data_IF_607341667369
#
_entry.id   IF_607341667369
#
_cell.length_a   1.000
_cell.length_b   1.000
_cell.length_c   1.000
_cell.angle_alpha   90.00
_cell.angle_beta   90.00
_cell.angle_gamma   90.00
#
_symmetry.space_group_name_H-M   'P 1'
#
loop_
_entity.id
_entity.type
_entity.pdbx_description
1 polymer ?
#
# COMPACT_ATOMS: atom_id res chain seq x y z
N UNK A 1 -24.93 18.70 -10.38
CA UNK A 1 -24.66 17.51 -10.48
C UNK A 1 -24.48 16.71 -9.50
N UNK A 2 -25.52 16.10 -8.91
CA UNK A 2 -25.06 15.25 -7.79
C UNK A 2 -24.63 13.96 -8.79
N UNK A 3 -23.49 13.94 -8.30
CA UNK A 3 -22.57 13.02 -9.70
C UNK A 3 -22.43 11.55 -8.75
N UNK A 4 -22.94 10.56 -9.49
CA UNK A 4 -22.41 9.03 -8.95
C UNK A 4 -21.03 9.39 -8.82
N UNK A 5 -20.81 8.56 -7.63
CA UNK A 5 -19.13 8.25 -7.32
C UNK A 5 -18.65 7.73 -7.97
N UNK A 6 -17.68 7.78 -9.02
CA UNK A 6 -16.87 7.39 -9.93
C UNK A 6 -16.18 6.40 -9.28
N UNK A 7 -16.17 5.03 -9.34
CA UNK A 7 -15.53 3.78 -7.99
C UNK A 7 -14.35 3.34 -9.27
N UNK A 8 -13.47 2.72 -8.64
CA UNK A 8 -12.19 1.79 -9.43
C UNK A 8 -12.55 1.12 -10.21
N UNK A 9 -12.00 1.60 -11.44
CA UNK A 9 -12.03 0.84 -12.76
C UNK A 9 -11.40 -0.37 -12.86
N UNK A 10 -11.84 -1.53 -13.04
CA UNK A 10 -10.54 -2.72 -12.39
C UNK A 10 -11.01 -3.60 -14.48
N UNK A 11 -10.22 -4.29 -15.30
CA UNK A 11 -10.06 -5.25 -15.31
C UNK A 11 -8.96 -6.43 -15.22
N UNK A 12 -10.02 -7.35 -15.73
CA UNK A 12 -9.04 -8.70 -15.72
C UNK A 12 -9.58 -9.87 -16.78
N UNK A 13 -8.21 -10.58 -17.03
CA UNK A 13 -8.02 -11.42 -18.11
C UNK A 13 -8.94 -11.99 -18.89
N UNK A 14 -10.39 -12.17 -17.23
CA UNK A 14 -11.29 -13.57 -17.76
C UNK A 14 -12.49 -12.57 -18.46
N UNK A 15 -12.22 -11.08 -18.92
CA UNK A 15 -13.26 -10.67 -19.59
C UNK A 15 -13.44 -11.11 -21.22
N UNK A 16 -14.48 -11.71 -21.73
CA UNK A 16 -13.93 -12.25 -22.71
C UNK A 16 -14.07 -11.07 -24.55
N UNK A 17 -13.80 -9.51 -23.97
CA UNK A 17 -13.86 -8.68 -24.69
C UNK A 17 -12.38 -7.74 -24.15
N UNK A 18 -11.22 -7.76 -24.34
CA UNK A 18 -10.45 -6.55 -23.85
C UNK A 18 -10.62 -5.50 -24.13
N UNK A 19 -11.04 -4.34 -23.04
CA UNK A 19 -11.06 -2.95 -23.27
C UNK A 19 -9.73 -2.60 -23.70
N UNK A 20 -9.66 -1.99 -24.87
CA UNK A 20 -8.13 -1.18 -26.05
C UNK A 20 -7.68 -0.04 -25.13
N UNK A 21 -8.14 -0.26 -23.57
CA UNK A 21 -7.96 1.55 -22.88
C UNK A 21 -7.50 1.18 -21.73
N UNK A 22 -7.09 0.08 -21.33
CA UNK A 22 -6.57 -0.51 -20.00
C UNK A 22 -5.96 -1.75 -19.92
N UNK A 23 -4.68 -1.24 -19.37
CA UNK A 23 -3.89 -3.37 -19.39
C UNK A 23 -4.50 -4.19 -18.35
N UNK A 24 -4.39 -5.07 -18.71
CA UNK A 24 -5.03 -6.51 -17.99
C UNK A 24 -4.29 -6.36 -16.41
N UNK A 25 -5.66 -6.69 -15.68
CA UNK A 25 -5.09 -7.22 -14.13
C UNK A 25 -4.78 -6.07 -13.28
N UNK A 26 -4.92 -4.82 -14.18
CA UNK A 26 -4.73 -3.66 -12.84
C UNK A 26 -6.02 -2.86 -13.22
N UNK A 27 -6.53 -1.77 -12.01
CA UNK A 27 -7.59 -1.06 -11.71
C UNK A 27 -7.15 0.39 -12.02
N UNK A 28 -7.64 1.39 -12.94
CA UNK A 28 -7.59 2.81 -12.77
C UNK A 28 -8.30 3.44 -11.71
N UNK A 29 -7.46 4.46 -11.08
CA UNK A 29 -8.33 5.12 -9.75
C UNK A 29 -9.39 6.07 -10.07
N UNK A 30 -10.48 6.33 -9.83
CA UNK A 30 -11.41 7.42 -9.71
C UNK A 30 -10.64 9.15 -10.02
N UNK A 31 -10.00 9.02 -9.60
CA UNK A 31 -9.51 10.05 -10.24
C UNK A 31 -8.30 10.23 -10.92
N UNK A 32 -7.85 9.65 -11.59
CA UNK A 32 -7.10 9.28 -13.32
C UNK A 32 -7.82 9.27 -13.49
N UNK A 33 -9.63 8.00 -13.53
CA UNK A 33 -10.42 8.67 -14.92
C UNK A 33 -11.03 10.07 -14.67
N UNK A 34 -10.82 11.23 -13.84
CA UNK A 34 -11.15 12.30 -14.52
C UNK A 34 -10.21 13.44 -14.43
N UNK A 35 -8.96 13.09 -14.89
CA UNK A 35 -7.85 14.05 -14.84
C UNK A 35 -8.22 15.00 -15.88
N UNK A 36 -7.95 16.38 -14.92
CA UNK A 36 -8.33 17.65 -15.96
C UNK A 36 -7.42 17.48 -17.42
N UNK A 37 -8.41 17.00 -18.53
CA UNK A 37 -7.56 17.69 -19.54
C UNK A 37 -8.03 18.41 -20.77
N UNK A 38 -9.43 18.89 -20.11
CA UNK A 38 -10.57 19.54 -21.36
C UNK A 38 -9.70 20.50 -22.36
N UNK A 39 -8.47 21.50 -21.75
CA UNK A 39 -8.22 22.29 -22.45
C UNK A 39 -6.88 21.83 -23.67
N UNK A 40 -6.99 20.85 -23.46
CA UNK A 40 -6.20 19.87 -24.80
C UNK A 40 -7.11 18.78 -25.98
N UNK A 41 -8.34 18.10 -24.91
CA UNK A 41 -9.12 16.94 -25.90
C UNK A 41 -10.51 17.11 -24.93
N UNK A 42 -11.41 18.04 -26.06
CA UNK A 42 -12.57 18.25 -25.67
C UNK A 42 -13.54 17.88 -26.94
N UNK A 43 -15.13 17.64 -26.59
CA UNK A 43 -15.99 16.98 -27.55
C UNK A 43 -15.45 15.53 -28.84
N UNK A 44 -14.62 14.91 -28.29
CA UNK A 44 -13.79 14.07 -28.69
C UNK A 44 -12.50 14.16 -29.70
N UNK A 45 -12.16 15.46 -29.58
CA UNK A 45 -11.37 15.71 -30.70
C UNK A 45 -9.93 16.52 -29.89
N UNK A 46 -8.90 16.98 -30.43
CA UNK A 46 -7.81 17.97 -30.07
C UNK A 46 -8.40 19.08 -30.31
N UNK A 47 -7.63 19.82 -28.91
CA UNK A 47 -8.12 21.58 -28.82
C UNK A 47 -6.86 22.46 -29.51
N UNK A 48 -7.48 22.74 -31.11
CA UNK A 48 -6.30 22.97 -32.38
C UNK A 48 -5.55 23.84 -31.63
N UNK A 49 -6.04 24.55 -30.63
CA UNK A 49 -4.59 25.78 -30.43
C UNK A 49 -3.77 25.05 -28.83
N UNK A 50 -4.25 24.01 -28.50
CA UNK A 50 -3.30 23.25 -27.57
C UNK A 50 -2.03 23.00 -27.80
N UNK A 51 -1.60 22.64 -29.15
CA UNK A 51 -0.55 22.41 -29.84
C UNK A 51 -0.25 22.76 -30.87
N UNK A 52 -0.60 24.17 -31.04
CA UNK A 52 0.64 24.65 -32.08
C UNK A 52 2.04 24.81 -32.09
N UNK A 53 2.49 25.15 -30.88
CA UNK A 53 3.95 25.03 -31.03
C UNK A 53 4.26 24.60 -30.13
N UNK A 54 6.12 24.21 -29.54
CA UNK A 54 6.43 23.64 -28.08
C UNK A 54 6.20 24.65 -27.22
N UNK A 55 6.02 25.99 -27.45
CA UNK A 55 5.77 26.78 -25.87
C UNK A 55 4.03 26.93 -25.80
N UNK A 56 3.25 26.85 -26.91
CA UNK A 56 1.80 26.42 -26.63
C UNK A 56 1.26 25.16 -26.07
N UNK A 57 2.04 24.10 -26.30
CA UNK A 57 2.04 23.04 -26.20
C UNK A 57 2.66 22.89 -24.26
N UNK A 58 3.76 23.50 -24.08
CA UNK A 58 3.91 23.43 -22.62
C UNK A 58 2.71 24.50 -21.70
N UNK A 59 2.48 25.60 -22.07
CA UNK A 59 0.55 26.43 -21.51
C UNK A 59 0.08 25.33 -21.06
N UNK A 60 -0.03 24.77 -22.35
CA UNK A 60 -1.48 24.25 -21.48
C UNK A 60 -1.16 23.12 -21.14
N UNK A 61 -0.07 22.24 -21.16
CA UNK A 61 0.07 21.15 -20.14
C UNK A 61 0.00 21.75 -18.84
N UNK A 62 0.64 23.05 -18.43
CA UNK A 62 0.91 23.60 -17.13
C UNK A 62 -0.63 23.78 -16.78
N UNK A 63 -1.26 24.86 -17.62
CA UNK A 63 -2.92 24.97 -17.08
C UNK A 63 -3.51 23.75 -16.89
N UNK A 64 -3.16 22.52 -17.08
CA UNK A 64 -4.12 21.66 -17.18
C UNK A 64 -3.62 20.88 -15.64
N UNK A 65 -2.52 20.94 -15.47
CA UNK A 65 -2.08 20.59 -14.10
C UNK A 65 -1.95 21.38 -13.21
N UNK A 66 -1.89 22.78 -13.13
CA UNK A 66 -2.60 23.69 -12.11
C UNK A 66 -4.19 23.74 -11.98
N UNK A 67 -4.68 23.81 -12.65
CA UNK A 67 -6.90 23.22 -12.59
C UNK A 67 -6.76 21.83 -11.98
N UNK A 68 -5.84 20.84 -12.16
CA UNK A 68 -6.25 19.80 -11.54
C UNK A 68 -5.74 19.83 -10.30
N UNK A 69 -4.49 20.55 -10.05
CA UNK A 69 -4.26 20.13 -8.59
C UNK A 69 -4.78 21.69 -7.71
N UNK A 70 -5.29 22.67 -8.52
CA UNK A 70 -6.40 23.69 -7.38
C UNK A 70 -7.68 22.25 -7.05
N UNK A 71 -8.34 22.25 -7.92
CA UNK A 71 -9.67 21.11 -7.51
C UNK A 71 -9.93 20.46 -6.79
N UNK A 72 -8.34 19.54 -6.87
CA UNK A 72 -7.60 18.54 -5.38
C UNK A 72 -7.55 19.34 -4.09
N UNK A 73 -6.99 20.87 -4.41
CA UNK A 73 -6.99 21.17 -2.96
C UNK A 73 -7.99 21.75 -2.22
N UNK A 74 -9.06 22.68 -3.09
CA UNK A 74 -10.09 23.01 -2.68
C UNK A 74 -11.43 21.86 -2.36
N UNK A 75 -11.28 20.30 -2.92
CA UNK A 75 -11.80 19.27 -2.17
C UNK A 75 -11.06 18.65 -0.80
N UNK A 76 -10.05 18.97 -0.96
CA UNK A 76 -9.22 17.81 0.22
C UNK A 76 -8.22 18.65 1.08
N UNK A 77 -8.08 19.91 0.87
CA UNK A 77 -7.08 20.53 1.63
C UNK A 77 -7.23 21.29 2.82
N UNK A 78 -8.76 22.22 2.73
CA UNK A 78 -9.17 22.12 3.98
C UNK A 78 -9.47 21.48 5.20
N UNK A 79 -9.37 20.27 4.92
CA UNK A 79 -9.61 18.92 5.79
C UNK A 79 -8.18 18.10 6.41
N UNK A 80 -7.52 18.09 5.01
CA UNK A 80 -6.19 16.95 5.23
C UNK A 80 -5.66 17.38 4.16
N UNK A 81 -4.44 18.67 4.60
CA UNK A 81 -3.58 18.69 3.62
C UNK A 81 -2.64 17.63 3.15
N UNK A 82 -2.28 16.78 4.21
CA UNK A 82 -1.17 15.87 3.61
C UNK A 82 -2.15 14.63 2.45
N UNK A 83 -3.06 14.57 2.59
CA UNK A 83 -4.13 13.98 1.90
C UNK A 83 -3.93 14.61 0.85
N UNK A 84 -4.84 15.63 0.17
CA UNK A 84 -4.51 16.79 -0.65
C UNK A 84 -3.04 16.83 -1.60
N UNK A 85 -2.12 16.63 -0.66
CA UNK A 85 -0.56 16.82 -1.67
C UNK A 85 -0.42 15.17 -2.01
N UNK A 86 -0.89 14.44 -1.47
CA UNK A 86 -0.51 12.77 -2.09
C UNK A 86 -1.73 12.83 -3.35
N UNK A 87 -2.81 13.26 -3.04
CA UNK A 87 -3.32 12.92 -4.74
C UNK A 87 -2.67 13.86 -5.82
N UNK A 88 -2.47 15.04 -5.28
CA UNK A 88 -1.37 16.37 -6.11
C UNK A 88 -0.48 15.40 -6.97
N UNK A 89 0.54 14.58 -6.01
CA UNK A 89 1.34 13.80 -6.62
C UNK A 89 1.32 13.23 -7.73
N UNK A 90 0.46 12.31 -7.24
CA UNK A 90 -0.31 11.37 -7.77
C UNK A 90 -0.89 11.47 -9.53
N UNK A 91 -1.87 12.96 -9.41
CA UNK A 91 -2.35 13.09 -10.43
C UNK A 91 -0.80 13.85 -11.09
N UNK A 92 0.01 14.29 -11.16
CA UNK A 92 0.97 14.89 -11.41
C UNK A 92 2.14 13.65 -12.14
N UNK A 93 1.84 12.74 -11.37
CA UNK A 93 2.72 11.54 -12.34
C UNK A 93 1.64 10.48 -13.42
N UNK A 94 0.35 10.84 -13.17
CA UNK A 94 -0.81 10.17 -14.45
C UNK A 94 -0.52 11.50 -15.58
N UNK A 95 -0.04 12.11 -15.06
CA UNK A 95 0.42 13.35 -16.62
C UNK A 95 1.48 13.50 -16.87
N UNK A 96 2.53 12.82 -16.07
CA UNK A 96 3.75 12.52 -16.88
C UNK A 96 3.76 10.93 -17.61
N UNK A 97 2.88 10.03 -17.14
CA UNK A 97 2.44 8.94 -18.36
C UNK A 97 1.62 9.17 -19.20
N UNK A 98 0.58 9.61 -18.71
CA UNK A 98 0.00 10.25 -20.29
C UNK A 98 0.77 11.13 -21.17
N UNK A 99 1.66 11.79 -20.85
CA UNK A 99 3.12 12.65 -21.94
C UNK A 99 3.63 11.64 -22.31
N UNK A 100 4.37 10.54 -21.73
CA UNK A 100 5.35 9.80 -21.84
C UNK A 100 4.58 8.29 -23.03
N UNK A 101 3.31 8.65 -22.55
CA UNK A 101 2.63 7.53 -24.05
C UNK A 101 2.44 6.35 -23.04
N UNK A 102 3.58 5.82 -21.91
CA UNK A 102 3.04 4.29 -21.43
C UNK A 102 2.50 3.90 -20.12
N UNK A 103 1.38 5.17 -19.88
CA UNK A 103 0.36 4.80 -18.65
C UNK A 103 -0.50 3.61 -19.40
N UNK A 104 -0.74 3.32 -18.18
CA UNK A 104 -1.70 1.51 -17.73
C UNK A 104 -2.82 2.02 -18.24
N UNK A 105 -3.45 3.25 -18.37
CA UNK A 105 -4.64 3.70 -18.55
C UNK A 105 -4.62 4.86 -19.58
N UNK A 106 -5.36 4.23 -21.12
CA UNK A 106 -5.11 4.70 -22.18
C UNK A 106 -6.30 4.94 -23.31
N UNK A 107 -7.42 5.63 -22.15
CA UNK A 107 -7.95 5.84 -23.27
C UNK A 107 -7.88 6.94 -24.38
N UNK A 108 -9.28 7.05 -25.10
CA UNK A 108 -8.85 7.52 -27.10
C UNK A 108 -8.03 9.05 -26.49
N UNK A 109 -8.66 10.03 -25.53
CA UNK A 109 -8.30 10.92 -25.16
C UNK A 109 -7.23 11.11 -24.94
N UNK A 110 -6.07 10.21 -24.45
CA UNK A 110 -4.89 9.90 -24.14
C UNK A 110 -3.63 10.06 -25.02
N UNK A 111 -4.06 8.69 -25.83
CA UNK A 111 -3.70 8.64 -26.86
C UNK A 111 -3.51 9.39 -27.92
N UNK A 112 -4.39 10.32 -28.04
CA UNK A 112 -4.52 11.34 -29.29
C UNK A 112 -3.54 12.41 -28.79
N UNK A 113 -3.52 12.87 -27.44
CA UNK A 113 -2.72 14.18 -26.84
C UNK A 113 -1.30 13.39 -26.83
N UNK A 114 -0.97 12.01 -26.48
CA UNK A 114 -0.05 11.74 -26.32
C UNK A 114 0.38 11.72 -28.38
N UNK A 115 -0.26 11.58 -28.77
CA UNK A 115 0.40 11.15 -30.54
C UNK A 115 1.02 12.77 -31.05
N UNK A 116 0.22 13.73 -30.36
CA UNK A 116 0.24 15.01 -31.04
C UNK A 116 1.21 15.58 -29.97
N UNK A 117 1.55 15.18 -29.08
CA UNK A 117 2.43 15.77 -28.33
C UNK A 117 4.27 15.32 -28.90
N UNK A 118 4.01 14.07 -29.27
CA UNK A 118 4.90 13.03 -29.91
C UNK A 118 5.45 13.66 -31.10
N UNK A 119 4.90 14.46 -32.12
CA UNK A 119 4.55 14.94 -33.39
C UNK A 119 5.18 16.24 -32.98
N UNK A 120 4.73 17.62 -32.20
CA UNK A 120 5.45 18.37 -31.90
C UNK A 120 6.76 18.21 -31.00
N UNK A 121 6.94 17.39 -30.44
CA UNK A 121 8.66 16.77 -30.09
C UNK A 121 9.61 16.94 -31.33
N UNK A 122 9.19 16.01 -31.98
CA UNK A 122 9.59 15.56 -33.31
C UNK A 122 10.03 16.34 -34.26
N UNK A 123 9.29 17.53 -34.67
CA UNK A 123 9.46 18.41 -35.06
C UNK A 123 10.06 19.57 -34.30
N UNK A 124 10.75 19.36 -33.19
CA UNK A 124 10.88 20.37 -32.13
C UNK A 124 12.96 20.28 -32.45
N UNK A 125 13.02 18.74 -32.39
CA UNK A 125 14.14 18.22 -32.44
C UNK A 125 14.77 18.29 -34.18
N UNK A 126 14.29 18.23 -34.68
CA UNK A 126 14.57 19.07 -36.19
C UNK A 126 14.99 20.13 -37.01
N UNK A 127 14.39 20.94 -35.93
CA UNK A 127 14.72 22.55 -35.48
C UNK A 127 15.64 23.02 -34.61
N UNK A 128 16.72 22.11 -34.10
CA UNK A 128 17.52 22.30 -32.90
C UNK A 128 19.14 21.46 -33.07
N UNK A 129 19.34 21.77 -33.73
CA UNK A 129 21.24 21.97 -33.23
C UNK A 129 21.52 23.38 -32.61
N UNK A 130 21.41 23.34 -31.25
CA UNK A 130 22.09 24.00 -30.23
C UNK A 130 21.61 24.29 -28.88
N UNK A 131 22.39 23.74 -27.92
CA UNK A 131 22.32 23.96 -26.66
C UNK A 131 21.70 24.88 -25.96
N UNK A 132 20.66 24.64 -24.87
CA UNK A 132 20.90 25.83 -23.95
C UNK A 132 19.89 25.40 -22.37
N UNK A 133 21.08 25.85 -21.68
CA UNK A 133 21.05 25.37 -20.35
C UNK A 133 19.71 25.93 -19.09
N UNK A 134 19.24 25.42 -18.17
CA UNK A 134 18.04 25.53 -17.76
C UNK A 134 18.07 26.47 -16.65
N UNK A 135 17.69 27.94 -15.94
CA UNK A 135 18.09 28.13 -14.89
C UNK A 135 16.74 29.42 -14.25
N UNK A 136 16.40 27.89 -12.52
CA UNK A 136 15.84 29.36 -11.93
C UNK A 136 15.23 30.11 -11.55
N UNK A 137 14.22 30.77 -10.56
CA UNK A 137 13.29 30.05 -9.84
C UNK A 137 12.00 31.34 -9.46
N UNK A 138 11.31 30.25 -8.85
CA UNK A 138 9.91 30.73 -8.08
C UNK A 138 8.90 30.88 -8.17
N UNK A 139 7.88 29.74 -7.51
CA UNK A 139 6.31 30.04 -7.50
C UNK A 139 6.58 29.52 -5.72
N UNK A 140 5.70 30.45 -4.86
CA UNK A 140 5.37 30.42 -3.38
C UNK A 140 4.22 28.54 -3.44
N UNK A 141 4.82 27.73 -3.56
CA UNK A 141 3.37 26.82 -3.63
C UNK A 141 4.50 25.63 -2.66
N UNK A 142 4.79 26.42 -1.46
CA UNK A 142 5.72 25.44 -0.47
C UNK A 142 4.97 24.55 0.38
N UNK A 143 3.58 24.33 0.73
CA UNK A 143 2.74 23.54 1.01
C UNK A 143 3.17 21.81 0.97
N UNK A 144 2.91 21.44 -0.08
CA UNK A 144 3.48 20.01 -0.61
C UNK A 144 5.11 20.03 -0.75
N UNK A 145 5.90 19.30 -0.22
CA UNK A 145 7.35 19.04 -0.55
C UNK A 145 7.42 18.32 -1.90
N UNK A 146 8.63 18.66 -2.08
CA UNK A 146 9.02 18.53 -3.82
C UNK A 146 8.93 16.84 -4.15
N UNK A 147 8.11 16.69 -4.81
CA UNK A 147 8.07 15.22 -4.92
C UNK A 147 9.21 14.90 -6.36
N UNK A 148 10.31 14.14 -6.11
CA UNK A 148 10.84 13.23 -7.24
C UNK A 148 10.88 11.92 -6.81
N UNK A 149 9.91 11.16 -7.41
CA UNK A 149 10.22 9.77 -7.11
C UNK A 149 10.06 8.71 -8.52
N UNK A 150 10.27 8.30 -9.00
CA UNK A 150 10.40 7.27 -10.03
C UNK A 150 9.96 5.71 -9.55
N UNK A 151 8.91 5.30 -9.19
CA UNK A 151 7.98 4.27 -9.01
C UNK A 151 7.09 4.61 -10.19
N UNK A 152 6.86 2.88 -10.40
CA UNK A 152 6.03 3.02 -11.46
C UNK A 152 4.53 2.99 -11.71
N UNK A 153 4.26 3.30 -12.36
CA UNK A 153 2.97 3.90 -12.54
C UNK A 153 1.76 2.81 -11.58
N UNK A 154 1.90 1.67 -11.91
CA UNK A 154 1.18 0.55 -11.70
C UNK A 154 1.28 0.92 -9.85
N UNK A 155 2.42 0.70 -9.25
CA UNK A 155 3.12 1.12 -7.70
C UNK A 155 2.49 2.24 -7.06
N UNK A 156 2.32 3.25 -7.55
CA UNK A 156 1.26 4.63 -7.58
C UNK A 156 -0.25 4.29 -7.22
N UNK A 157 -0.78 3.33 -8.06
CA UNK A 157 -2.36 3.73 -8.02
C UNK A 157 -2.40 2.11 -7.30
N UNK A 158 -1.70 1.35 -6.63
CA UNK A 158 -1.30 0.16 -5.52
C UNK A 158 -1.57 0.80 -4.61
N UNK A 159 -0.56 1.88 -4.21
CA UNK A 159 -0.56 2.99 -3.20
C UNK A 159 -2.13 3.41 -2.79
N UNK A 160 -2.43 4.09 -3.92
CA UNK A 160 -3.78 4.95 -3.69
C UNK A 160 -5.07 4.22 -3.40
N UNK A 161 -5.05 2.76 -4.01
CA UNK A 161 -5.63 1.79 -4.00
C UNK A 161 -6.18 1.34 -2.40
N UNK A 162 -4.64 1.05 -2.03
CA UNK A 162 -4.71 0.76 -0.45
C UNK A 162 -5.20 2.01 0.61
N UNK A 163 -4.80 3.67 -0.03
CA UNK A 163 -5.00 4.43 1.24
C UNK A 163 -6.99 4.54 0.68
N UNK A 164 -7.51 4.08 -0.02
CA UNK A 164 -8.91 4.48 -0.53
C UNK A 164 -9.67 3.23 0.74
N UNK A 165 -9.09 2.27 0.48
CA UNK A 165 -9.30 0.98 0.81
C UNK A 165 -9.43 1.46 2.34
N UNK A 166 -8.36 1.82 3.04
CA UNK A 166 -7.92 2.12 4.47
C UNK A 166 -9.18 3.12 5.36
N UNK A 167 -8.91 3.94 4.41
CA UNK A 167 -10.20 5.37 5.07
C UNK A 167 -11.42 4.63 4.76
N UNK A 168 -12.28 3.80 3.62
CA UNK A 168 -13.50 4.05 3.73
C UNK A 168 -13.87 2.56 4.54
N UNK A 169 -12.69 1.44 4.63
CA UNK A 169 -13.18 0.57 5.49
C UNK A 169 -13.13 0.88 6.95
N UNK A 170 -12.37 1.85 7.37
CA UNK A 170 -11.78 2.75 8.54
C UNK A 170 -13.94 3.27 8.82
N UNK A 171 -14.21 4.44 7.71
CA UNK A 171 -15.72 4.84 7.83
C UNK A 171 -16.93 3.61 8.12
N UNK A 172 -16.57 2.53 7.16
CA UNK A 172 -18.01 1.79 7.46
C UNK A 172 -17.74 0.36 8.39
N UNK A 173 -16.34 0.13 9.11
CA UNK A 173 -15.87 -0.59 10.41
C UNK A 173 -17.06 0.06 11.62
N UNK A 174 -16.41 1.59 11.62
CA UNK A 174 -17.02 2.37 12.36
C UNK A 174 -18.66 2.68 12.80
N UNK A 175 -18.96 2.04 11.43
CA UNK A 175 -20.55 2.49 11.16
C UNK A 175 -21.26 1.45 11.66
N UNK A 176 -20.48 0.35 11.57
CA UNK A 176 -20.71 -1.23 12.05
C UNK A 176 -20.60 -1.09 13.71
N UNK A 177 -19.54 -0.22 14.05
CA UNK A 177 -19.42 -0.47 16.15
C UNK A 177 -20.47 0.23 16.52
N UNK A 178 -20.91 1.65 15.95
CA UNK A 178 -21.59 2.60 16.38
C UNK A 178 -23.01 2.23 16.26
N UNK A 179 -23.50 1.40 15.37
CA UNK A 179 -24.69 0.55 15.25
C UNK A 179 -24.81 -0.78 15.79
N UNK A 180 -24.14 -1.56 16.05
CA UNK A 180 -24.15 -3.08 16.77
C UNK A 180 -23.59 -3.19 18.43
N UNK A 181 -24.02 -1.81 18.48
CA UNK A 181 -23.68 -1.30 19.97
C UNK A 181 -24.32 -2.46 20.92
N UNK A 182 -23.99 -3.49 21.35
CA UNK A 182 -24.65 -4.47 22.35
C UNK A 182 -24.02 -6.07 22.26
N UNK A 183 -22.88 -6.26 21.97
CA UNK A 183 -21.98 -7.12 21.25
C UNK A 183 -22.29 -8.31 22.29
N UNK A 184 -22.83 -9.51 21.05
CA UNK A 184 -23.26 -11.15 21.56
C UNK A 184 -25.05 -10.66 21.47
N UNK A 185 -25.58 -9.58 21.54
CA UNK A 185 -26.77 -10.43 21.61
C UNK A 185 -27.85 -9.68 20.67
N UNK A 186 -27.24 -9.35 19.96
CA UNK A 186 -28.06 -9.10 18.28
C UNK A 186 -28.12 -10.55 17.71
N UNK A 187 -27.80 -11.23 17.72
CA UNK A 187 -28.09 -12.64 16.91
C UNK A 187 -29.33 -13.33 17.91
N UNK A 188 -29.97 -13.85 17.16
CA UNK A 188 -31.18 -14.86 17.57
C UNK A 188 -31.00 -16.38 17.82
N UNK A 189 -31.91 -16.84 18.44
CA UNK A 189 -31.25 -18.56 18.09
C UNK A 189 -31.34 -19.28 16.44
N UNK A 190 -31.36 -18.24 15.81
CA UNK A 190 -31.63 -18.77 14.12
C UNK A 190 -30.08 -18.77 13.21
N UNK A 191 -29.37 -17.85 14.04
CA UNK A 191 -27.92 -17.49 13.60
C UNK A 191 -28.14 -16.24 12.68
N UNK A 192 -28.95 -15.45 13.21
CA UNK A 192 -29.57 -13.84 12.07
C UNK A 192 -29.20 -12.85 12.98
N UNK A 193 -28.95 -11.86 12.48
CA UNK A 193 -28.84 -10.51 13.19
C UNK A 193 -30.42 -10.02 13.43
N UNK A 194 -30.89 -9.60 14.42
CA UNK A 194 -31.86 -8.99 15.10
C UNK A 194 -32.27 -7.75 14.90
N UNK A 195 -31.32 -6.69 15.16
CA UNK A 195 -31.52 -5.36 15.01
C UNK A 195 -31.29 -5.06 13.19
N UNK A 196 -32.33 -4.04 12.57
CA UNK A 196 -32.19 -4.75 10.98
C UNK A 196 -31.50 -2.96 10.92
N UNK A 197 -30.50 -2.21 11.71
CA UNK A 197 -30.14 -1.14 11.25
C UNK A 197 -28.36 -1.62 11.15
N UNK A 198 -28.24 -2.47 12.50
CA UNK A 198 -26.87 -3.43 12.17
C UNK A 198 -26.71 -4.34 11.19
N UNK A 199 -27.74 -5.18 10.58
CA UNK A 199 -27.73 -5.99 9.48
C UNK A 199 -27.38 -5.36 8.74
N UNK A 200 -28.46 -3.97 7.88
CA UNK A 200 -27.79 -3.21 7.09
C UNK A 200 -26.66 -2.63 6.77
N UNK A 201 -25.88 -2.15 7.97
CA UNK A 201 -24.23 -2.00 8.27
C UNK A 201 -23.57 -3.24 7.89
N UNK A 202 -24.03 -4.59 8.57
CA UNK A 202 -22.97 -5.76 8.62
C UNK A 202 -23.26 -5.93 7.08
N UNK A 203 -24.20 -5.40 6.50
CA UNK A 203 -24.38 -6.49 4.85
C UNK A 203 -24.20 -5.06 4.13
N UNK A 204 -23.41 -4.02 4.22
CA UNK A 204 -22.80 -2.95 3.69
C UNK A 204 -21.40 -3.09 3.60
N UNK A 205 -21.11 -3.67 4.78
CA UNK A 205 -19.51 -3.75 4.93
C UNK A 205 -19.05 -4.70 4.02
N UNK A 206 -20.16 -6.13 4.45
CA UNK A 206 -19.82 -7.53 4.00
C UNK A 206 -19.19 -7.16 2.29
N UNK A 207 -20.20 -6.50 1.91
CA UNK A 207 -20.18 -5.97 0.09
C UNK A 207 -19.14 -5.27 -0.19
N UNK A 208 -18.92 -3.95 0.45
CA UNK A 208 -17.99 -3.63 0.16
C UNK A 208 -16.56 -4.64 0.31
N UNK A 209 -16.38 -5.37 1.38
CA UNK A 209 -14.98 -6.41 1.34
C UNK A 209 -15.05 -7.49 0.18
N UNK A 210 -16.29 -8.02 -0.28
CA UNK A 210 -16.81 -8.56 -1.23
C UNK A 210 -15.88 -8.07 -2.61
N UNK A 211 -16.30 -6.66 -2.87
CA UNK A 211 -15.42 -5.98 -3.77
C UNK A 211 -14.34 -5.57 -3.96
N UNK A 212 -14.02 -5.13 -2.58
CA UNK A 212 -12.58 -4.62 -2.60
C UNK A 212 -11.39 -6.06 -3.07
N UNK A 213 -11.61 -6.98 -2.04
CA UNK A 213 -11.36 -8.77 -2.37
C UNK A 213 -11.41 -8.59 -3.45
N UNK A 214 -12.19 -8.73 -4.49
CA UNK A 214 -11.73 -9.16 -6.05
C UNK A 214 -11.21 -7.79 -6.48
N UNK A 215 -11.10 -6.69 -6.32
CA UNK A 215 -9.61 -5.67 -6.89
C UNK A 215 -8.61 -6.25 -6.24
N UNK A 216 -8.46 -6.69 -5.32
CA UNK A 216 -7.15 -7.14 -5.05
C UNK A 216 -6.49 -8.30 -5.49
N UNK A 217 -6.77 -9.36 -5.40
CA UNK A 217 -6.96 -10.44 -5.69
C UNK A 217 -7.22 -10.87 -7.03
N UNK A 218 -7.77 -10.54 -7.74
CA UNK A 218 -7.98 -10.75 -9.19
C UNK A 218 -7.16 -9.77 -10.32
N UNK A 219 -6.87 -8.60 -9.78
CA UNK A 219 -6.07 -7.63 -10.61
C UNK A 219 -4.61 -7.17 -9.69
N UNK A 220 -4.51 -6.51 -8.85
CA UNK A 220 -3.20 -5.96 -8.10
C UNK A 220 -2.13 -7.43 -7.95
N UNK A 221 -2.49 -8.08 -7.20
CA UNK A 221 -1.97 -9.64 -6.89
C UNK A 221 -1.57 -10.59 -7.75
N UNK A 222 -2.86 -10.53 -9.18
CA UNK A 222 -2.06 -11.33 -10.55
C UNK A 222 -1.13 -10.62 -11.30
N UNK A 223 -1.11 -9.21 -11.13
CA UNK A 223 0.06 -8.35 -11.93
C UNK A 223 1.16 -8.39 -10.76
N UNK A 224 1.19 -8.46 -9.94
CA UNK A 224 2.00 -9.18 -8.82
C UNK A 224 3.36 -9.61 -9.54
N UNK A 225 2.58 -10.93 -9.10
CA UNK A 225 2.54 -12.31 -9.57
C UNK A 225 3.17 -12.39 -10.74
N UNK A 226 2.85 -12.04 -12.05
CA UNK A 226 3.34 -12.13 -13.23
C UNK A 226 4.64 -10.96 -13.45
N UNK A 227 4.50 -10.07 -12.58
CA UNK A 227 5.73 -9.08 -12.79
C UNK A 227 7.27 -9.81 -11.86
N UNK A 228 6.34 -10.05 -10.43
CA UNK A 228 7.75 -11.25 -9.97
C UNK A 228 8.55 -12.28 -11.19
N UNK A 229 7.63 -12.41 -11.88
CA UNK A 229 8.31 -13.59 -12.57
C UNK A 229 9.15 -12.80 -13.70
N UNK A 230 8.79 -11.54 -14.59
CA UNK A 230 9.35 -11.03 -15.15
C UNK A 230 10.48 -9.85 -15.36
N UNK A 231 10.06 -9.33 -14.17
CA UNK A 231 10.96 -8.47 -13.39
C UNK A 231 11.27 -8.43 -12.37
N UNK A 232 12.35 -9.31 -11.56
CA UNK A 232 12.04 -9.87 -9.91
C UNK A 232 12.82 -8.70 -9.11
N UNK A 233 13.32 -7.71 -9.60
CA UNK A 233 13.98 -6.68 -8.94
C UNK A 233 13.65 -5.14 -9.10
N UNK A 234 11.98 -5.11 -9.86
CA UNK A 234 11.30 -3.64 -9.97
C UNK A 234 10.54 -3.78 -9.02
N UNK A 235 9.71 -5.33 -9.03
CA UNK A 235 8.60 -4.91 -8.11
C UNK A 235 8.75 -5.31 -6.73
N UNK A 236 7.97 -4.72 -5.53
CA UNK A 236 8.04 -5.04 -3.97
C UNK A 236 6.79 -6.16 -3.69
N UNK A 237 7.44 -6.92 -3.16
CA UNK A 237 6.22 -7.79 -2.42
C UNK A 237 4.83 -7.28 -1.97
N UNK A 238 3.04 -7.95 -2.43
CA UNK A 238 2.19 -7.56 -2.28
C UNK A 238 2.19 -7.15 -0.77
N UNK A 239 2.31 -7.09 0.25
CA UNK A 239 1.74 -7.00 1.48
C UNK A 239 2.49 -5.07 1.76
N UNK A 240 3.73 -5.17 0.84
CA UNK A 240 4.35 -3.57 0.98
C UNK A 240 3.59 -2.27 0.62
N UNK A 241 2.83 -2.66 -0.87
CA UNK A 241 1.60 -1.74 -0.94
C UNK A 241 0.46 -1.84 -0.39
N UNK A 242 -0.12 -2.69 0.48
CA UNK A 242 -1.02 -2.59 1.34
C UNK A 242 -0.66 -2.01 2.60
N UNK A 243 0.14 -2.15 2.94
CA UNK A 243 0.84 -1.12 4.12
C UNK A 243 1.69 0.47 4.02
N UNK A 244 1.60 1.00 2.92
CA UNK A 244 1.52 2.05 2.13
C UNK A 244 0.61 3.00 3.59
N UNK A 245 -0.38 2.92 3.80
CA UNK A 245 -1.57 4.07 4.22
C UNK A 245 -0.78 4.41 5.82
N UNK A 246 -0.78 2.96 6.43
CA UNK A 246 0.48 2.50 7.33
C UNK A 246 1.49 3.61 8.06
N UNK A 247 2.74 3.93 7.11
CA UNK A 247 3.07 4.67 7.14
C UNK A 247 2.99 5.92 7.85
N UNK A 248 1.46 6.68 7.64
CA UNK A 248 1.03 7.52 7.78
C UNK A 248 0.16 7.74 9.12
N UNK A 249 -0.87 6.69 8.80
CA UNK A 249 -1.94 6.44 9.10
C UNK A 249 -2.07 5.21 10.75
N UNK A 250 -2.59 5.03 11.40
CA UNK A 250 -2.56 4.31 12.81
C UNK A 250 -2.75 2.71 12.05
N UNK A 251 -2.39 1.65 12.06
CA UNK A 251 -3.00 0.66 11.54
C UNK A 251 -2.56 -0.70 12.95
N UNK A 252 -3.41 -1.54 12.89
CA UNK A 252 -3.49 -2.74 13.35
C UNK A 252 -3.82 -4.11 12.38
N UNK A 253 -3.61 -4.87 12.83
CA UNK A 253 -4.29 -6.56 12.66
C UNK A 253 -5.71 -6.47 11.61
N UNK A 254 -6.64 -5.27 12.27
CA UNK A 254 -7.65 -5.30 11.54
C UNK A 254 -7.49 -5.40 9.87
N UNK A 255 -6.95 -4.41 9.54
CA UNK A 255 -6.97 -3.26 8.28
C UNK A 255 -6.14 -4.93 7.75
N UNK A 256 -6.06 -5.56 7.43
CA UNK A 256 -5.33 -6.32 6.73
C UNK A 256 -6.20 -7.89 6.65
N UNK A 257 -6.72 -8.39 8.35
CA UNK A 257 -7.88 -9.06 8.32
C UNK A 257 -8.87 -9.04 7.30
N UNK A 258 -9.20 -7.64 7.20
CA UNK A 258 -10.62 -7.04 6.48
C UNK A 258 -10.55 -7.79 4.77
N UNK A 259 -8.83 -7.59 4.91
CA UNK A 259 -9.00 -7.67 3.11
C UNK A 259 -8.36 -9.11 3.03
N UNK A 260 -7.58 -9.70 3.47
CA UNK A 260 -7.06 -11.16 2.92
C UNK A 260 -7.76 -12.04 3.80
N UNK A 261 -8.40 -12.08 4.94
CA UNK A 261 -9.07 -13.02 5.33
C UNK A 261 -10.26 -13.90 4.60
N UNK A 262 -9.42 -15.41 3.98
CA UNK A 262 -10.76 -16.11 3.55
C UNK A 262 -12.01 -16.64 3.72
N UNK A 263 -12.00 -17.16 5.27
CA UNK A 263 -12.79 -17.30 5.74
C UNK A 263 -13.70 -16.13 6.50
N UNK A 264 -13.18 -15.38 6.67
CA UNK A 264 -13.96 -14.01 7.53
C UNK A 264 -14.82 -13.02 6.48
N UNK A 265 -16.35 -13.69 6.44
CA UNK A 265 -16.93 -12.25 4.96
C UNK A 265 -17.17 -11.05 5.74
N UNK A 266 -17.08 -10.91 7.26
CA UNK A 266 -16.91 -9.56 7.72
C UNK A 266 -15.99 -9.11 8.09
N UNK A 267 -14.57 -9.52 7.64
CA UNK A 267 -13.41 -9.50 8.23
C UNK A 267 -13.08 -9.19 9.30
N UNK A 268 -13.08 -8.09 9.80
CA UNK A 268 -12.38 -7.68 11.03
C UNK A 268 -13.61 -7.23 12.24
N UNK A 269 -15.09 -7.26 11.25
CA UNK A 269 -16.09 -7.36 12.07
C UNK A 269 -16.94 -8.73 12.15
N UNK A 270 -16.39 -9.69 11.94
CA UNK A 270 -16.50 -11.58 11.53
C UNK A 270 -17.39 -11.14 13.53
N UNK A 271 -16.86 -11.05 14.54
CA UNK A 271 -17.01 -11.07 16.10
C UNK A 271 -18.38 -10.50 15.92
N UNK A 272 -18.91 -9.48 15.46
CA UNK A 272 -20.05 -8.46 15.48
C UNK A 272 -20.97 -8.90 14.77
N UNK A 273 -20.90 -9.26 13.36
CA UNK A 273 -21.78 -9.22 12.55
C UNK A 273 -22.36 -10.82 11.74
N UNK A 274 -21.42 -11.46 12.40
CA UNK A 274 -21.40 -13.37 11.89
C UNK A 274 -22.64 -13.80 13.60
N UNK A 275 -23.50 -14.28 13.14
CA UNK A 275 -24.38 -15.17 14.37
C UNK A 275 -24.18 -16.62 14.12
N UNK A 276 -23.32 -17.06 13.19
CA UNK A 276 -23.20 -18.62 12.92
C UNK A 276 -22.08 -18.84 14.08
N UNK A 277 -22.62 -19.89 15.04
CA UNK A 277 -22.06 -20.43 16.10
C UNK A 277 -21.19 -21.71 16.31
N UNK A 278 -21.03 -21.87 14.92
CA UNK A 278 -20.11 -22.91 14.50
C UNK A 278 -18.37 -22.50 14.01
N UNK A 279 -18.51 -21.09 14.54
CA UNK A 279 -17.01 -21.34 14.55
C UNK A 279 -15.82 -21.22 16.05
N UNK A 280 -14.73 -22.17 15.24
CA UNK A 280 -13.68 -22.52 15.72
C UNK A 280 -12.94 -21.30 16.57
N UNK A 281 -12.31 -21.01 17.69
CA UNK A 281 -11.95 -20.73 18.50
C UNK A 281 -10.53 -20.29 17.84
N UNK A 282 -10.38 -18.39 17.60
CA UNK A 282 -9.41 -18.03 17.03
C UNK A 282 -8.14 -18.72 17.83
N UNK A 283 -7.31 -19.51 17.69
CA UNK A 283 -6.25 -20.46 18.25
C UNK A 283 -5.50 -18.96 18.50
N UNK A 284 -4.76 -19.12 19.09
CA UNK A 284 -3.88 -18.11 19.83
C UNK A 284 -2.39 -18.68 19.46
N UNK A 285 -2.17 -19.90 19.11
CA UNK A 285 -1.12 -20.53 18.64
C UNK A 285 -0.52 -20.02 17.62
N UNK A 286 0.55 -19.41 18.16
CA UNK A 286 1.26 -18.56 16.37
C UNK A 286 1.88 -19.73 15.44
N UNK A 287 2.14 -20.92 16.07
CA UNK A 287 2.18 -21.98 15.10
C UNK A 287 1.44 -22.51 13.97
N UNK A 288 -0.07 -21.80 14.37
CA UNK A 288 -1.21 -22.62 13.54
C UNK A 288 -1.19 -21.53 12.15
N UNK A 289 -1.61 -22.99 11.27
CA UNK A 289 -1.57 -22.48 10.04
C UNK A 289 -2.85 -21.45 9.58
N UNK A 290 -3.95 -21.67 10.68
CA UNK A 290 -5.29 -21.11 10.23
C UNK A 290 -5.63 -19.83 9.63
N UNK A 291 -4.56 -18.97 10.75
CA UNK A 291 -4.51 -17.40 10.00
C UNK A 291 -3.11 -16.75 9.91
N UNK A 292 -2.80 -16.19 8.88
CA UNK A 292 -1.41 -16.14 7.92
C UNK A 292 -0.95 -14.54 7.81
N UNK A 293 -1.45 -13.77 8.34
CA UNK A 293 -1.11 -12.13 7.74
C UNK A 293 -0.57 -11.47 9.53
N UNK A 294 0.46 -11.05 9.69
CA UNK A 294 0.86 -9.95 10.54
C UNK A 294 1.53 -9.04 9.97
N UNK A 295 1.10 -8.67 9.03
CA UNK A 295 1.73 -7.52 7.96
C UNK A 295 2.94 -7.36 7.69
N UNK A 296 3.44 -9.25 7.25
CA UNK A 296 4.99 -9.52 7.07
C UNK A 296 4.85 -10.62 5.56
N UNK A 297 5.84 -10.61 5.33
CA UNK A 297 5.73 -12.32 4.18
C UNK A 297 6.74 -13.51 4.07
N UNK A 298 6.10 -14.28 3.67
CA UNK A 298 6.98 -15.32 3.59
C UNK A 298 8.58 -15.33 3.79
N UNK A 299 9.53 -16.16 4.57
CA UNK A 299 10.92 -15.59 4.65
C UNK A 299 11.66 -16.74 2.95
N UNK A 300 12.57 -15.56 2.27
CA UNK A 300 13.03 -16.04 1.51
C UNK A 300 14.19 -15.67 1.62
N UNK A 301 15.49 -16.18 2.34
CA UNK A 301 16.63 -15.84 2.69
C UNK A 301 17.40 -15.86 1.69
N UNK A 302 17.16 -15.36 0.34
CA UNK A 302 17.38 -15.51 -0.91
C UNK A 302 19.44 -15.37 -0.80
N UNK A 303 20.11 -16.49 -0.64
CA UNK A 303 21.38 -16.78 -1.15
C UNK A 303 22.30 -16.79 0.27
N UNK A 304 21.49 -16.32 1.45
CA UNK A 304 22.10 -16.24 3.04
C UNK A 304 22.80 -15.58 2.99
N UNK A 305 23.15 -14.16 2.49
CA UNK A 305 23.79 -13.03 1.88
C UNK A 305 23.75 -12.14 3.21
N UNK A 306 24.67 -12.04 3.99
CA UNK A 306 24.80 -11.20 5.11
C UNK A 306 25.19 -9.88 4.66
N UNK A 307 24.50 -8.70 5.55
CA UNK A 307 24.09 -7.37 4.94
C UNK A 307 25.01 -6.26 6.10
N UNK A 308 26.00 -5.17 5.20
CA UNK A 308 26.19 -4.22 6.10
C UNK A 308 25.55 -2.66 5.65
N UNK A 309 24.86 -2.66 5.06
CA UNK A 309 24.44 -1.59 4.71
C UNK A 309 23.63 -0.55 5.23
N UNK A 310 22.51 -1.32 6.06
CA UNK A 310 22.14 -0.46 7.49
C UNK A 310 22.50 -0.49 8.78
N UNK A 311 24.05 -0.66 8.80
CA UNK A 311 24.53 -0.77 10.08
C UNK A 311 23.92 0.58 10.37
N UNK A 312 23.69 1.24 11.88
CA UNK A 312 23.37 2.51 12.29
C UNK A 312 24.38 3.33 12.37
N UNK A 313 25.76 2.79 13.04
CA UNK A 313 26.90 3.47 12.78
C UNK A 313 27.78 3.47 11.12
N UNK A 314 27.78 4.55 10.59
CA UNK A 314 28.82 4.23 9.28
C UNK A 314 30.36 3.57 9.21
N UNK A 315 30.83 3.97 10.21
CA UNK A 315 31.83 3.74 10.78
C UNK A 315 32.20 2.00 10.75
N UNK A 316 30.84 1.34 11.49
CA UNK A 316 31.03 0.12 11.32
C UNK A 316 30.33 -0.81 10.10
N UNK A 317 29.86 -0.22 9.23
CA UNK A 317 29.53 -0.81 7.91
C UNK A 317 30.90 -1.57 7.25
N UNK A 318 30.74 -2.37 6.98
CA UNK A 318 31.63 -3.26 6.44
C UNK A 318 32.26 -4.12 7.33
N UNK A 319 32.34 -3.83 8.41
CA UNK A 319 33.32 -4.30 9.61
C UNK A 319 31.84 -5.30 10.44
N UNK A 320 30.72 -5.00 10.91
CA UNK A 320 29.61 -5.86 11.09
C UNK A 320 28.24 -5.86 10.38
N UNK A 321 28.36 -7.16 10.23
CA UNK A 321 27.04 -7.86 9.28
C UNK A 321 25.97 -8.10 9.72
N UNK A 322 24.44 -7.67 9.65
CA UNK A 322 23.23 -8.38 9.74
C UNK A 322 23.29 -8.95 9.23
N UNK A 323 22.63 -10.67 10.06
CA UNK A 323 22.37 -12.03 9.11
C UNK A 323 21.27 -12.05 8.33
N UNK A 324 21.04 -12.56 7.78
CA UNK A 324 19.56 -12.47 6.32
C UNK A 324 18.47 -12.91 7.34
N UNK A 325 18.54 -13.38 8.51
CA UNK A 325 17.40 -13.63 9.46
C UNK A 325 16.81 -12.14 9.88
N UNK A 326 17.75 -11.21 10.33
CA UNK A 326 17.30 -9.95 10.86
C UNK A 326 17.06 -9.16 10.02
N UNK A 327 17.86 -9.33 8.99
CA UNK A 327 17.34 -8.29 7.59
C UNK A 327 15.74 -8.83 6.52
N UNK A 328 15.18 -10.16 7.35
CA UNK A 328 14.13 -9.84 7.15
C UNK A 328 13.22 -10.20 8.32
N UNK A 329 13.06 -9.89 9.26
CA UNK A 329 13.00 -9.80 10.40
C UNK A 329 11.39 -9.36 10.25
N UNK A 330 10.13 -9.84 11.09
CA UNK A 330 9.02 -9.39 10.63
C UNK A 330 8.91 -8.32 11.85
N UNK A 331 8.69 -7.40 11.63
CA UNK A 331 8.28 -5.69 12.64
C UNK A 331 6.98 -5.28 12.04
N UNK A 332 5.81 -6.49 11.36
CA UNK A 332 4.43 -6.50 11.50
C UNK A 332 3.75 -5.29 11.39
N UNK A 333 3.24 -4.64 12.68
CA UNK A 333 3.00 -3.24 13.05
C UNK A 333 3.44 -2.42 13.27
N UNK A 334 4.58 -2.49 13.78
CA UNK A 334 5.76 -1.67 14.23
C UNK A 334 6.27 -0.08 13.32
N UNK A 335 5.88 -0.71 12.24
CA UNK A 335 5.93 0.36 11.42
C UNK A 335 4.97 1.81 11.37
N UNK A 336 3.78 1.14 12.00
CA UNK A 336 2.83 2.21 12.27
C UNK A 336 2.85 3.62 13.34
N UNK A 337 2.39 4.67 12.97
CA UNK A 337 2.47 5.49 13.77
C UNK A 337 1.55 5.30 15.24
N UNK A 338 2.13 5.57 16.09
CA UNK A 338 0.83 5.34 17.72
C UNK A 338 0.74 6.60 17.71
N UNK A 339 -0.57 6.87 17.52
CA UNK A 339 -1.23 8.25 17.86
C UNK A 339 -1.90 8.73 19.25
N UNK A 340 -1.85 7.74 20.16
CA UNK A 340 -2.16 7.59 21.20
C UNK A 340 -1.41 8.86 22.37
N UNK A 341 -2.26 9.36 22.69
CA UNK A 341 -1.14 10.67 23.32
C UNK A 341 -1.30 10.30 25.08
N UNK A 342 -1.81 9.35 25.60
CA UNK A 342 -1.91 8.76 27.06
C UNK A 342 -0.52 7.85 27.30
N UNK A 343 0.30 8.14 28.04
CA UNK A 343 1.03 6.97 28.11
C UNK A 343 0.87 5.96 28.42
N UNK A 344 -0.19 5.36 29.20
CA UNK A 344 -0.15 3.68 29.30
C UNK A 344 -1.12 3.29 28.41
N UNK A 345 -2.22 4.21 27.57
CA UNK A 345 -2.50 3.60 26.53
C UNK A 345 -1.41 3.19 25.43
N UNK A 346 -0.77 4.13 25.69
CA UNK A 346 0.42 3.83 24.55
C UNK A 346 1.27 3.07 24.57
N UNK A 347 1.78 2.64 26.12
CA UNK A 347 2.01 1.37 26.40
C UNK A 347 1.38 0.22 25.75
N UNK A 348 0.30 -0.01 26.27
CA UNK A 348 -0.85 -0.91 25.92
C UNK A 348 -0.41 -1.38 24.03
N UNK A 349 -1.12 -0.02 23.71
CA UNK A 349 -1.06 -0.27 21.77
C UNK A 349 0.80 -0.95 21.54
N UNK A 350 2.02 -0.48 21.93
CA UNK A 350 3.38 -0.59 21.39
C UNK A 350 3.43 -1.85 22.02
N UNK A 351 2.59 -2.51 23.79
CA UNK A 351 2.59 -4.30 23.62
C UNK A 351 2.52 -5.00 22.47
N UNK A 352 1.35 -4.26 22.39
CA UNK A 352 0.72 -5.53 21.19
C UNK A 352 1.11 -5.56 19.92
N UNK A 353 1.49 -4.59 19.46
CA UNK A 353 2.44 -4.17 18.07
C UNK A 353 3.37 -5.14 18.62
N UNK A 354 4.30 -5.20 19.54
CA UNK A 354 5.40 -5.77 19.61
C UNK A 354 5.24 -7.51 19.72
N UNK A 355 3.90 -7.79 20.49
CA UNK A 355 3.52 -8.96 20.51
C UNK A 355 2.72 -9.44 19.06
N UNK A 356 2.44 -8.84 18.58
CA UNK A 356 2.30 -9.28 16.94
C UNK A 356 3.02 -9.62 16.06
N UNK A 357 4.05 -8.56 15.99
CA UNK A 357 5.41 -8.60 15.67
C UNK A 357 5.90 -9.95 15.70
N UNK A 358 6.21 -10.01 17.13
CA UNK A 358 7.00 -11.78 17.74
C UNK A 358 6.02 -13.12 16.95
N UNK A 359 4.66 -12.63 17.05
CA UNK A 359 4.12 -14.21 16.67
C UNK A 359 4.16 -13.74 15.42
N UNK A 360 4.36 -13.02 14.53
CA UNK A 360 4.36 -13.07 12.93
C UNK A 360 6.22 -13.54 12.81
N UNK A 361 6.72 -13.11 13.49
CA UNK A 361 8.62 -13.61 13.06
C UNK A 361 8.58 -15.35 13.51
N UNK A 362 7.38 -15.80 14.60
CA UNK A 362 7.89 -17.01 15.05
C UNK A 362 7.23 -17.70 13.60
N UNK A 363 5.68 -17.40 13.25
CA UNK A 363 5.04 -18.06 12.48
C UNK A 363 5.57 -18.26 11.05
N UNK A 364 6.02 -17.07 10.38
CA UNK A 364 7.20 -16.79 9.09
C UNK A 364 8.49 -17.82 9.45
N UNK A 365 9.16 -17.65 10.51
CA UNK A 365 10.14 -18.69 10.85
C UNK A 365 9.95 -20.22 10.40
N UNK A 366 8.73 -20.48 11.27
CA UNK A 366 8.01 -21.77 11.51
C UNK A 366 7.55 -22.38 9.78
N UNK A 367 7.19 -22.03 9.46
CA UNK A 367 6.45 -21.70 7.68
C UNK A 367 7.84 -21.79 6.74
N UNK A 368 8.87 -21.39 7.20
CA UNK A 368 10.30 -21.45 6.55
C UNK A 368 10.89 -22.75 6.73
N UNK A 369 11.12 -23.09 7.83
CA UNK A 369 11.43 -23.96 8.22
C UNK A 369 11.51 -25.56 8.00
N UNK A 370 10.13 -25.48 8.13
CA UNK A 370 9.14 -26.44 7.96
C UNK A 370 9.51 -26.69 6.56
N UNK A 371 9.31 -25.43 5.53
CA UNK A 371 9.50 -26.12 4.21
C UNK A 371 10.73 -26.35 3.61
N UNK A 372 11.60 -26.38 4.14
CA UNK A 372 13.23 -26.82 4.21
C UNK A 372 13.64 -28.32 4.94
N UNK A 373 12.60 -28.72 5.59
CA UNK A 373 13.11 -29.66 6.26
C UNK A 373 12.68 -31.51 6.04
N UNK A 374 11.38 -30.63 4.67
CA UNK A 374 11.17 -31.88 3.90
C UNK A 374 9.88 -32.62 5.02
N UNK A 375 9.84 -32.53 5.76
CA UNK A 375 8.41 -32.67 6.85
C UNK A 375 7.26 -31.99 6.00
N UNK A 376 6.65 -33.37 5.52
CA UNK A 376 5.19 -33.29 5.26
C UNK A 376 3.76 -32.71 5.87
N UNK A 377 3.20 -31.59 6.13
CA UNK A 377 2.18 -31.26 7.40
C UNK A 377 0.87 -31.81 7.01
N UNK A 378 1.35 -33.48 7.32
CA UNK A 378 -0.02 -34.03 7.95
C UNK A 378 -0.22 -34.32 8.56
N UNK A 379 0.58 -34.15 10.00
CA UNK A 379 0.15 -34.13 11.66
C UNK A 379 0.70 -32.88 12.04
N UNK A 380 0.15 -32.12 13.22
CA UNK A 380 0.91 -31.18 14.05
C UNK A 380 2.05 -31.91 14.41
N UNK A 381 2.95 -31.39 14.34
CA UNK A 381 4.48 -32.04 14.80
C UNK A 381 4.73 -31.80 16.01
N UNK A 382 5.08 -32.89 16.76
CA UNK A 382 4.89 -32.94 18.37
C UNK A 382 6.31 -32.25 18.55
N UNK A 383 7.42 -32.04 17.50
CA UNK A 383 8.27 -31.11 17.94
C UNK A 383 8.62 -30.15 16.74
N UNK A 384 9.14 -29.17 17.03
CA UNK A 384 9.48 -28.13 16.28
C UNK A 384 10.68 -28.08 15.12
N UNK A 385 10.62 -28.10 13.82
CA UNK A 385 11.50 -28.40 12.26
C UNK A 385 12.83 -28.08 13.30
N UNK A 386 14.10 -28.55 12.73
CA UNK A 386 15.43 -28.47 13.17
C UNK A 386 15.50 -26.63 13.02
N UNK A 387 16.43 -26.16 13.57
CA UNK A 387 17.02 -24.58 13.13
C UNK A 387 16.08 -23.80 13.18
N UNK A 388 14.73 -24.18 13.76
CA UNK A 388 13.36 -22.91 14.51
C UNK A 388 13.47 -22.54 15.49
N UNK A 389 14.31 -23.34 16.48
CA UNK A 389 13.68 -22.62 17.95
C UNK A 389 15.34 -21.81 18.34
N UNK A 390 16.49 -22.53 17.45
CA UNK A 390 17.52 -21.12 17.44
C UNK A 390 17.41 -19.57 16.48
N UNK A 391 16.94 -20.01 15.59
CA UNK A 391 16.47 -18.59 14.45
C UNK A 391 15.17 -18.01 15.76
N UNK A 392 14.43 -18.68 16.20
CA UNK A 392 13.27 -18.01 17.37
C UNK A 392 14.04 -17.06 18.53
N UNK A 393 14.88 -17.91 18.97
CA UNK A 393 15.77 -17.27 20.39
C UNK A 393 16.43 -15.99 19.83
N UNK A 394 17.44 -15.92 18.96
CA UNK A 394 18.25 -14.95 18.02
C UNK A 394 16.96 -14.23 17.72
N UNK A 395 15.82 -14.29 16.66
CA UNK A 395 15.04 -13.25 17.06
C UNK A 395 14.17 -12.39 17.61
N UNK A 396 14.02 -13.36 18.63
CA UNK A 396 13.75 -12.56 20.03
C UNK A 396 14.60 -11.96 20.79
N UNK A 397 16.25 -11.85 20.88
CA UNK A 397 17.16 -11.35 21.19
C UNK A 397 17.20 -9.97 20.50
N UNK A 398 17.27 -10.33 19.18
CA UNK A 398 16.98 -8.76 18.42
C UNK A 398 16.00 -8.12 18.17
N UNK A 399 14.41 -8.55 18.42
CA UNK A 399 13.11 -7.81 19.02
C UNK A 399 14.03 -7.19 20.71
N UNK A 400 13.89 -7.59 21.32
CA UNK A 400 14.65 -6.94 22.57
C UNK A 400 15.37 -6.03 22.69
N UNK A 401 16.48 -6.18 21.46
CA UNK A 401 17.72 -5.35 21.50
C UNK A 401 16.77 -3.94 20.87
N UNK A 402 16.01 -4.28 19.49
CA UNK A 402 15.12 -2.56 18.83
C UNK A 402 14.33 -2.08 20.09
N UNK A 403 13.41 -2.90 20.64
CA UNK A 403 12.74 -2.07 22.13
C UNK A 403 13.85 -1.58 22.69
N UNK A 404 14.64 -2.02 23.13
CA UNK A 404 15.85 -1.51 24.30
C UNK A 404 16.50 -0.13 23.87
N UNK A 405 16.58 -0.17 22.18
CA UNK A 405 16.99 0.92 21.36
C UNK A 405 18.48 0.83 21.43
N UNK A 406 19.05 -0.70 21.58
CA UNK A 406 20.55 -1.22 21.40
C UNK A 406 20.79 -2.05 20.00
N UNK A 407 19.63 -1.97 19.19
CA UNK A 407 20.48 -2.84 17.75
C UNK A 407 20.45 -1.90 17.01
N UNK A 408 21.54 -3.21 16.37
CA UNK A 408 22.23 -1.89 15.32
C UNK A 408 22.03 -1.78 14.00
N UNK A 409 21.04 -1.98 13.90
CA UNK A 409 20.33 -2.24 12.32
C UNK A 409 19.35 -1.02 12.21
N UNK A 410 19.65 -0.27 11.17
CA UNK A 410 18.11 0.72 11.21
C UNK A 410 17.11 0.71 9.92
N UNK A 411 17.57 -0.80 9.49
CA UNK A 411 16.12 -1.41 8.37
C UNK A 411 14.89 -1.67 8.74
N UNK A 412 13.89 -1.06 8.70
CA UNK A 412 12.29 -1.25 9.27
C UNK A 412 12.17 -1.22 8.05
N UNK A 413 11.25 -2.83 7.23
CA UNK A 413 10.56 -2.96 5.98
C UNK A 413 11.28 -2.88 4.65
N UNK A 414 12.23 -2.69 4.29
CA UNK A 414 12.59 -2.48 3.55
C UNK A 414 13.98 -3.58 2.94
N UNK A 415 13.13 -4.58 2.35
CA UNK A 415 13.36 -5.21 1.18
C UNK A 415 12.95 -5.44 -0.16
N UNK A 416 13.29 -4.55 -0.80
CA UNK A 416 13.09 -4.14 -2.29
C UNK A 416 15.03 -4.12 -2.57
N UNK A 417 15.45 -4.38 -3.48
CA UNK A 417 16.40 -3.76 -4.33
C UNK A 417 16.83 -2.11 -4.22
N UNK A 418 15.86 -1.41 -4.00
CA UNK A 418 15.65 0.29 -4.25
C UNK A 418 15.59 0.84 -2.59
N UNK A 419 16.14 0.30 -1.73
CA UNK A 419 16.16 0.97 -0.34
C UNK A 419 17.09 2.35 -0.56
N UNK A 420 17.86 2.68 -1.66
CA UNK A 420 18.61 3.67 -1.71
C UNK A 420 17.93 4.78 -2.64
N UNK A 421 16.11 4.82 -3.02
CA UNK A 421 15.11 5.96 -3.01
C UNK A 421 14.52 6.45 -1.63
N UNK A 422 14.02 5.10 -0.62
CA UNK A 422 13.04 5.88 -0.03
C UNK A 422 14.09 6.23 1.52
N UNK A 423 15.51 6.61 1.54
CA UNK A 423 16.19 7.70 2.18
C UNK A 423 16.29 8.89 1.69
N UNK A 424 15.87 9.33 0.73
CA UNK A 424 15.59 10.40 0.23
C UNK A 424 14.35 11.37 1.07
N UNK A 425 13.30 10.30 1.05
CA UNK A 425 12.18 10.71 1.81
C UNK A 425 12.38 11.04 3.43
N UNK A 426 12.60 10.35 3.86
CA UNK A 426 13.54 10.59 5.46
C UNK A 426 13.01 8.98 5.82
N UNK A 427 13.84 8.50 6.36
CA UNK A 427 13.43 7.18 6.96
C UNK A 427 12.74 7.46 7.98
N UNK A 428 11.76 6.54 8.37
CA UNK A 428 10.69 6.53 9.71
C UNK A 428 11.43 6.40 10.95
N UNK A 429 12.06 7.62 11.88
CA UNK A 429 12.45 7.65 12.97
C UNK A 429 11.69 7.22 13.84
N UNK A 430 11.35 6.14 14.68
CA UNK A 430 11.18 5.46 15.23
C UNK A 430 12.00 6.02 16.38
N UNK A 431 11.42 7.51 17.17
CA UNK A 431 11.74 8.29 18.23
C UNK A 431 10.25 7.14 19.30
N UNK A 432 11.17 6.51 20.20
CA UNK A 432 10.33 6.17 21.21
C UNK A 432 10.40 7.36 22.39
N UNK A 433 9.81 8.20 22.80
CA UNK A 433 10.14 9.32 23.44
C UNK A 433 10.03 8.01 24.56
N UNK A 434 10.96 7.28 25.16
CA UNK A 434 11.53 7.09 26.65
C UNK A 434 12.19 8.02 27.38
N UNK A 435 11.35 8.68 28.27
CA UNK A 435 12.13 10.17 28.87
C UNK A 435 13.63 9.86 29.33
N UNK A 436 14.35 10.38 29.38
CA UNK A 436 15.51 10.76 30.61
C UNK A 436 15.29 10.96 31.94
N UNK A 437 15.98 10.48 32.86
CA UNK A 437 15.85 10.11 34.35
C UNK A 437 14.53 9.95 34.66
#
# INVERSE_FOLDING_TARGET
MENEKTTWSCKNNNNKKPSQDLENDVCVPPRGQKICISNMYRSQNIVPTAFNDTTKMKETLKSAIKKETQLLWENFGSKDNDKACRLTHRSFNDFKHMVLGDSLWKPDSFKKIHNKIKEKLEQYKDSKTTNSKSGTPKATGLECPRLINDDDQFEWWAKEWSDDFYDKRKELAGQVEDKCSGGKNNCNGTNTITDATCQSKCTQYKSFLTLKRKEWTKNFQAYLKEQETKNPDKYSEEIFYLLNPCTYQSCDKAYITALLSETKQYGDKEKICNCDKSQTQETDDPCDNKFEHYGCSPKKFDKNIWSSTYVKNPKDRGKVFAPPRRNSICIGWLFSPIRETNKDKTKGELKQKIMDAAKGESHYLHKYYTSISGSQADSAPTSPPPGYCDALKRSFADIGDMVKGTDMWMAGILRSNKSKRIEKNGGIKIKVPCGKQ
#
